data_IF_613751162321
#
_entry.id   IF_613751162321
#
_cell.length_a   1.000
_cell.length_b   1.000
_cell.length_c   1.000
_cell.angle_alpha   90.00
_cell.angle_beta   90.00
_cell.angle_gamma   90.00
#
_symmetry.space_group_name_H-M   'P 1'
#
loop_
_entity.id
_entity.type
_entity.pdbx_description
1 polymer ?
#
# COMPACT_ATOMS: atom_id res chain seq x y z
N UNK A 1 19.08 17.08 25.85
CA UNK A 1 18.93 16.53 24.33
C UNK A 1 18.96 15.31 24.27
N UNK A 2 17.71 14.30 24.25
CA UNK A 2 17.38 13.00 24.22
C UNK A 2 17.12 12.72 23.06
N UNK A 3 18.70 12.12 22.17
CA UNK A 3 18.13 11.31 20.99
C UNK A 3 17.48 10.19 21.23
N UNK A 4 16.05 10.38 20.30
CA UNK A 4 15.78 9.51 20.34
C UNK A 4 15.97 8.52 19.78
N UNK A 5 15.80 6.93 19.88
CA UNK A 5 16.63 5.63 19.87
C UNK A 5 16.39 6.15 17.83
N UNK A 6 17.59 5.79 17.12
CA UNK A 6 16.94 5.78 15.89
C UNK A 6 15.69 4.59 15.17
N UNK A 7 14.98 5.04 15.11
CA UNK A 7 13.59 4.55 14.52
C UNK A 7 14.60 3.93 13.37
N UNK A 8 14.58 2.91 13.41
CA UNK A 8 14.98 1.70 12.61
C UNK A 8 14.23 1.83 11.05
N UNK A 9 14.82 2.66 10.39
CA UNK A 9 14.08 2.96 8.89
C UNK A 9 12.76 1.99 8.34
N UNK A 10 11.53 1.41 8.44
CA UNK A 10 10.92 0.74 8.26
C UNK A 10 10.83 0.28 6.75
N UNK A 11 11.31 -0.50 6.04
CA UNK A 11 10.98 -1.22 4.61
C UNK A 11 9.88 -1.27 4.45
N UNK A 12 9.01 -0.65 3.72
CA UNK A 12 8.17 -0.99 3.32
C UNK A 12 7.75 -1.73 1.73
N UNK A 13 7.66 -2.65 1.46
CA UNK A 13 7.49 -2.83 -0.06
C UNK A 13 6.18 -3.50 -0.97
N UNK A 14 5.97 -3.10 -1.76
CA UNK A 14 4.78 -4.01 -2.45
C UNK A 14 5.77 -5.40 -3.75
N UNK A 15 5.18 -6.30 -3.30
CA UNK A 15 5.54 -7.73 -3.88
C UNK A 15 4.79 -7.85 -4.98
N UNK A 16 5.02 -8.48 -6.67
CA UNK A 16 4.15 -8.75 -7.23
C UNK A 16 4.71 -9.74 -8.17
N UNK A 17 3.60 -10.86 -7.78
CA UNK A 17 4.10 -12.01 -7.64
C UNK A 17 3.22 -12.81 -9.06
N UNK A 18 3.64 -13.54 -10.10
CA UNK A 18 2.98 -14.04 -11.57
C UNK A 18 3.32 -15.70 -10.63
N UNK A 19 1.71 -16.44 -11.15
CA UNK A 19 2.22 -17.34 -10.93
C UNK A 19 2.07 -18.32 -12.33
N UNK A 20 2.60 -19.23 -12.51
CA UNK A 20 3.50 -20.16 -13.75
C UNK A 20 2.90 -21.59 -13.25
N UNK A 21 2.56 -22.52 -13.57
CA UNK A 21 1.65 -24.30 -13.44
C UNK A 21 2.07 -24.16 -12.38
N UNK A 22 1.60 -23.36 -11.34
CA UNK A 22 1.24 -23.53 -9.96
C UNK A 22 2.06 -22.86 -9.11
N UNK A 23 3.21 -22.32 -9.47
CA UNK A 23 4.34 -21.98 -8.89
C UNK A 23 4.11 -20.66 -8.81
N UNK A 24 4.20 -19.59 -7.74
CA UNK A 24 4.12 -18.31 -7.41
C UNK A 24 5.82 -17.87 -7.56
N UNK A 25 6.40 -16.91 -8.63
CA UNK A 25 7.77 -16.08 -8.42
C UNK A 25 7.35 -14.97 -8.64
N UNK A 26 8.28 -13.76 -7.24
CA UNK A 26 8.36 -12.62 -7.30
C UNK A 26 8.84 -12.26 -8.64
N UNK A 27 8.29 -11.56 -9.48
CA UNK A 27 8.32 -10.87 -10.31
C UNK A 27 9.31 -9.39 -10.08
N UNK A 28 8.46 -8.32 -9.50
CA UNK A 28 9.06 -7.36 -8.95
C UNK A 28 8.66 -7.01 -7.55
N UNK A 29 9.84 -6.16 -6.62
CA UNK A 29 9.67 -5.50 -5.14
C UNK A 29 9.40 -4.22 -5.63
N UNK A 30 8.57 -3.56 -5.01
CA UNK A 30 8.50 -2.12 -5.19
C UNK A 30 8.44 -1.42 -3.84
N UNK A 31 9.92 -0.72 -3.30
CA UNK A 31 9.78 -0.01 -2.09
C UNK A 31 8.96 1.00 -2.10
N UNK A 32 8.10 1.50 -0.97
CA UNK A 32 6.98 2.32 -0.68
C UNK A 32 7.25 3.15 0.36
N UNK A 33 8.03 2.88 1.41
CA UNK A 33 8.18 3.80 2.56
C UNK A 33 8.38 4.72 2.19
N UNK A 34 9.65 4.99 1.27
CA UNK A 34 9.54 6.89 1.51
C UNK A 34 7.96 7.63 1.02
N UNK A 35 7.34 6.89 0.50
CA UNK A 35 5.97 7.50 0.28
C UNK A 35 4.78 7.69 1.88
N UNK A 36 5.21 6.65 2.20
CA UNK A 36 4.24 6.71 3.87
C UNK A 36 4.91 7.34 4.43
N UNK A 37 3.38 8.01 5.89
CA UNK A 37 3.97 8.77 6.71
C UNK A 37 5.02 8.42 7.68
N UNK A 38 5.96 8.97 8.43
CA UNK A 38 6.83 8.12 9.59
C UNK A 38 6.07 7.22 10.27
N UNK A 39 4.49 8.20 11.12
CA UNK A 39 3.91 7.13 11.94
C UNK A 39 2.78 6.26 11.40
N UNK A 40 3.07 5.63 10.06
CA UNK A 40 2.34 4.29 9.18
C UNK A 40 2.09 3.50 10.28
N UNK A 41 1.10 3.12 10.96
CA UNK A 41 0.97 2.00 11.58
C UNK A 41 0.16 0.43 10.81
N UNK A 42 -0.24 0.56 9.47
CA UNK A 42 -1.20 -0.18 9.01
C UNK A 42 -1.60 0.43 7.73
N UNK A 43 -1.16 -0.67 6.66
CA UNK A 43 -1.32 -0.64 5.17
C UNK A 43 -1.98 -1.74 4.59
N UNK A 44 -2.59 -1.62 3.92
CA UNK A 44 -3.77 -2.37 3.26
C UNK A 44 -3.88 -2.48 1.62
N UNK A 45 -3.44 -3.17 0.97
CA UNK A 45 -3.87 -3.18 -0.81
C UNK A 45 -5.50 -3.42 -0.61
N UNK A 46 -6.13 -2.38 -1.47
CA UNK A 46 -7.52 -2.04 -2.30
C UNK A 46 -7.93 -2.38 -3.15
N UNK A 47 -7.32 -2.04 -4.47
CA UNK A 47 -7.40 -2.54 -5.42
C UNK A 47 -6.47 -2.57 -7.11
N UNK A 48 -6.58 -3.56 -7.56
CA UNK A 48 -5.85 -3.39 -9.30
C UNK A 48 -6.18 -3.22 -9.92
N UNK A 49 -5.81 -2.60 -10.93
CA UNK A 49 -6.75 -2.22 -12.52
C UNK A 49 -5.40 -2.62 -13.37
N UNK A 50 -5.90 -4.09 -13.85
CA UNK A 50 -5.13 -4.53 -14.25
C UNK A 50 -4.51 -4.27 -15.89
N UNK A 51 -5.58 -3.25 -16.39
CA UNK A 51 -5.56 -2.51 -17.80
C UNK A 51 -4.18 -1.78 -17.77
N UNK A 52 -4.39 -0.56 -16.46
CA UNK A 52 -3.65 0.40 -16.80
C UNK A 52 -2.69 0.22 -15.39
N UNK A 53 -2.37 -0.97 -14.70
CA UNK A 53 -1.48 -1.67 -14.19
C UNK A 53 -1.05 -0.33 -12.58
N UNK A 54 -2.38 -0.25 -12.28
CA UNK A 54 -2.26 0.34 -11.37
C UNK A 54 -2.45 0.17 -9.96
N UNK A 55 -1.64 0.04 -8.90
CA UNK A 55 -2.55 -0.72 -7.85
C UNK A 55 -3.03 0.38 -6.69
N UNK A 56 -4.16 0.55 -6.04
CA UNK A 56 -4.54 1.53 -5.18
C UNK A 56 -4.12 0.18 -3.74
N UNK A 57 -3.38 1.28 -2.57
CA UNK A 57 -3.49 0.86 -0.96
C UNK A 57 -3.72 1.69 -0.38
N UNK A 58 -4.03 1.48 0.81
CA UNK A 58 -3.93 2.79 1.95
C UNK A 58 -3.34 2.68 2.84
N UNK A 59 -2.71 3.72 3.82
CA UNK A 59 -2.06 3.74 4.71
C UNK A 59 -2.55 4.50 5.71
N UNK A 60 -2.82 3.87 7.23
CA UNK A 60 -3.22 4.21 8.59
C UNK A 60 -2.02 4.94 9.08
N UNK A 61 -2.04 6.00 9.70
CA UNK A 61 -1.28 6.77 10.44
C UNK A 61 -1.54 7.69 11.45
N UNK A 62 -0.96 8.31 12.56
CA UNK A 62 -1.27 8.86 14.03
C UNK A 62 -1.32 7.95 14.65
N UNK A 63 -2.01 8.39 15.80
CA UNK A 63 -1.89 8.02 17.19
C UNK A 63 -3.56 7.98 17.38
N UNK A 64 -3.65 7.41 18.61
CA UNK A 64 -5.49 6.92 18.93
C UNK A 64 -6.29 8.00 18.60
N UNK A 65 -5.91 9.25 18.88
CA UNK A 65 -6.70 10.61 18.49
C UNK A 65 -6.45 11.13 17.62
N UNK A 66 -5.69 11.10 16.93
CA UNK A 66 -5.43 11.91 15.32
C UNK A 66 -5.30 10.88 14.25
N UNK A 67 -5.77 9.93 14.16
CA UNK A 67 -5.39 8.90 12.88
C UNK A 67 -5.89 9.67 11.66
N UNK A 68 -5.65 9.42 10.81
CA UNK A 68 -5.71 9.90 9.35
C UNK A 68 -5.71 8.43 8.56
N UNK A 69 -6.55 8.42 7.45
CA UNK A 69 -5.91 7.26 6.52
C UNK A 69 -5.95 7.79 4.36
N UNK A 70 -4.96 7.39 4.20
CA UNK A 70 -4.78 8.07 3.25
C UNK A 70 -4.63 6.93 1.71
N UNK A 71 -4.78 7.47 1.08
CA UNK A 71 -4.53 6.50 -0.48
C UNK A 71 -3.59 6.68 -1.21
N UNK A 72 -3.23 6.03 -1.79
CA UNK A 72 -1.69 5.89 -2.81
C UNK A 72 -2.46 5.29 -3.79
N UNK A 73 -1.91 5.92 -5.36
CA UNK A 73 -1.98 5.06 -6.33
C UNK A 73 0.08 4.24 -6.76
N UNK A 74 -0.31 3.44 -7.16
CA UNK A 74 1.00 2.80 -7.12
C UNK A 74 0.82 2.77 -9.38
N UNK A 75 1.56 3.19 -9.58
CA UNK A 75 2.01 2.62 -11.44
C UNK A 75 3.03 1.80 -11.46
N UNK A 76 2.61 0.30 -11.95
CA UNK A 76 3.71 -0.46 -11.89
C UNK A 76 4.62 -0.52 -13.22
N UNK A 77 3.93 0.34 -14.44
CA UNK A 77 4.95 1.17 -15.14
C UNK A 77 5.95 1.94 -15.15
N UNK A 78 5.65 2.79 -14.26
CA UNK A 78 6.52 3.91 -14.04
C UNK A 78 7.54 3.70 -12.39
N UNK A 79 6.81 2.66 -11.56
CA UNK A 79 6.88 3.08 -10.33
C UNK A 79 6.58 3.73 -9.49
N UNK A 80 6.22 4.90 -10.10
CA UNK A 80 5.55 5.79 -9.28
C UNK A 80 4.66 5.99 -8.43
N UNK A 81 4.66 6.56 -7.29
CA UNK A 81 3.68 6.47 -6.18
C UNK A 81 3.26 7.90 -5.84
N UNK A 82 2.02 7.86 -6.06
CA UNK A 82 1.23 9.07 -5.39
C UNK A 82 -0.12 9.12 -4.41
N UNK A 83 -0.26 9.89 -3.99
CA UNK A 83 -1.04 9.69 -2.73
C UNK A 83 -2.76 10.64 -3.04
N UNK A 84 -3.36 10.27 -3.83
CA UNK A 84 -4.64 10.75 -4.24
C UNK A 84 -5.73 11.04 -3.38
N UNK A 85 -5.87 10.50 -2.47
CA UNK A 85 -6.36 11.19 -0.79
C UNK A 85 -5.87 11.34 0.47
N UNK A 86 -6.96 11.52 1.30
CA UNK A 86 -6.21 11.79 3.05
C UNK A 86 -7.54 11.64 3.66
N UNK A 87 -8.28 11.68 4.69
CA UNK A 87 -9.77 11.35 5.56
C UNK A 87 -8.80 11.09 6.78
N UNK A 88 -9.71 12.19 7.90
CA UNK A 88 -9.27 12.32 9.29
C UNK A 88 -10.07 10.84 9.54
N UNK A 89 -9.15 9.88 10.59
CA UNK A 89 -10.04 8.69 11.07
C UNK A 89 -9.99 7.67 10.20
N UNK A 90 -9.73 6.35 11.17
CA UNK A 90 -10.00 5.19 10.52
C UNK A 90 -10.76 5.01 9.68
N UNK A 91 -11.94 5.31 9.16
CA UNK A 91 -13.00 4.70 8.35
C UNK A 91 -12.45 4.26 6.82
N UNK A 92 -13.71 2.67 6.38
CA UNK A 92 -12.99 2.44 5.96
C UNK A 92 -13.14 2.91 4.30
N UNK A 93 -12.45 2.90 3.57
CA UNK A 93 -12.70 3.42 2.13
C UNK A 93 -13.35 2.62 1.25
N UNK A 94 -14.09 1.63 1.78
CA UNK A 94 -14.86 0.70 1.29
C UNK A 94 -16.01 0.83 0.07
N UNK A 95 -16.25 2.17 0.15
CA UNK A 95 -17.61 2.76 -0.61
C UNK A 95 -16.82 3.21 -2.16
N UNK A 96 -15.93 2.66 -2.85
CA UNK A 96 -15.82 3.06 -3.95
C UNK A 96 -16.53 2.51 -5.28
N UNK A 97 -18.11 2.04 -5.75
CA UNK A 97 -18.85 1.07 -5.85
C UNK A 97 -18.35 1.23 -7.60
N UNK A 98 -17.08 0.85 -8.87
CA UNK A 98 -17.10 0.83 -9.77
C UNK A 98 -17.47 -0.59 -10.29
N UNK A 99 -18.58 -1.06 -11.14
CA UNK A 99 -18.68 -2.12 -11.32
C UNK A 99 -17.18 -2.36 -12.21
N UNK A 100 -16.88 -3.62 -11.95
CA UNK A 100 -16.01 -4.30 -13.17
C UNK A 100 -14.78 -4.34 -12.78
N UNK A 101 -13.74 -5.12 -12.04
CA UNK A 101 -12.92 -5.34 -11.86
C UNK A 101 -11.89 -6.53 -11.61
N UNK A 102 -11.26 -6.69 -12.09
CA UNK A 102 -10.92 -8.52 -12.43
C UNK A 102 -9.99 -8.93 -10.52
N UNK A 103 -10.74 -10.09 -10.60
CA UNK A 103 -10.24 -10.64 -8.77
C UNK A 103 -9.22 -11.38 -9.35
N UNK A 104 -7.22 -10.65 -9.43
CA UNK A 104 -6.47 -11.55 -9.62
C UNK A 104 -5.66 -11.60 -8.14
N UNK A 105 -5.97 -12.86 -7.55
CA UNK A 105 -5.19 -12.90 -6.24
C UNK A 105 -3.97 -12.20 -5.71
N UNK A 106 -4.00 -11.38 -5.56
CA UNK A 106 -2.36 -10.52 -4.74
C UNK A 106 -2.34 -10.88 -3.80
N UNK A 107 -1.24 -11.86 -3.42
CA UNK A 107 -0.92 -12.49 -2.08
C UNK A 107 0.05 -11.54 -1.51
N UNK A 108 0.31 -10.96 -0.45
CA UNK A 108 1.43 -10.01 0.12
C UNK A 108 1.32 -10.84 1.44
N UNK A 109 2.96 -11.32 1.93
CA UNK A 109 3.61 -11.28 3.20
C UNK A 109 3.87 -9.70 3.38
N UNK A 110 3.19 -8.97 4.65
CA UNK A 110 3.65 -8.39 5.35
C UNK A 110 4.31 -8.51 6.68
N UNK A 111 5.53 -8.43 6.72
CA UNK A 111 6.48 -8.57 8.26
C UNK A 111 5.82 -6.93 8.75
N UNK A 112 5.34 -7.21 9.66
CA UNK A 112 5.15 -6.34 10.35
C UNK A 112 5.88 -6.39 11.93
#
# INVERSE_FOLDING_TARGET
>A
MSLSPAMRKRRVSIGVYTCDCGRWNMKESIQVDQYLPDTATKMRLRWFCDRSGIIFFNAVAGDNEHRRSEVYALSLDTKAVEKVASHVGDRDWGIFTGRRWVRRHIHLCSNL
#
